data_IF_690740229773
#
_entry.id   IF_690740229773
#
_cell.length_a   1.000
_cell.length_b   1.000
_cell.length_c   1.000
_cell.angle_alpha   90.00
_cell.angle_beta   90.00
_cell.angle_gamma   90.00
#
_symmetry.space_group_name_H-M   'P 1'
#
loop_
_entity.id
_entity.type
_entity.pdbx_description
1 polymer ?
#
# COMPACT_ATOMS: atom_id res chain seq x y z
N UNK A 1 -23.10 -7.51 4.69
CA UNK A 1 -22.87 -7.55 3.64
C UNK A 1 -20.99 -8.08 3.54
N UNK A 2 -20.37 -8.86 3.90
CA UNK A 2 -18.89 -8.43 4.37
C UNK A 2 -18.37 -8.33 2.69
N UNK A 3 -17.87 -7.15 2.80
CA UNK A 3 -16.90 -6.26 1.71
C UNK A 3 -15.42 -7.55 1.31
N UNK A 4 -15.34 -7.94 2.58
CA UNK A 4 -14.11 -8.50 2.71
C UNK A 4 -13.99 -9.69 2.08
N UNK A 5 -14.98 -10.47 1.58
CA UNK A 5 -14.89 -11.89 1.17
C UNK A 5 -15.04 -11.79 -0.50
N UNK A 6 -15.30 -11.01 -1.96
CA UNK A 6 -14.75 -10.74 -3.08
C UNK A 6 -14.31 -10.32 -3.72
N UNK A 7 -13.07 -9.68 -3.26
CA UNK A 7 -12.00 -9.01 -4.00
C UNK A 7 -10.64 -10.09 -3.97
N UNK A 8 -10.13 -10.57 -4.89
CA UNK A 8 -9.12 -11.18 -4.80
C UNK A 8 -8.10 -9.82 -5.45
N UNK A 9 -6.66 -10.06 -4.79
CA UNK A 9 -5.78 -9.24 -4.75
C UNK A 9 -5.30 -9.12 -5.84
N UNK A 10 -4.92 -8.83 -6.73
CA UNK A 10 -4.29 -8.95 -8.44
C UNK A 10 -3.00 -9.28 -7.92
N UNK A 11 -2.40 -9.99 -8.49
CA UNK A 11 -1.12 -10.50 -8.75
C UNK A 11 -0.40 -10.02 -9.64
N UNK A 12 0.65 -9.54 -9.66
CA UNK A 12 1.56 -8.73 -10.42
C UNK A 12 2.33 -10.01 -11.32
N UNK A 13 2.32 -9.40 -12.86
CA UNK A 13 2.93 -10.72 -13.99
C UNK A 13 3.73 -10.15 -14.38
N UNK A 14 4.01 -9.19 -14.96
CA UNK A 14 5.14 -8.01 -15.54
C UNK A 14 4.07 -7.67 -16.34
N UNK A 15 2.73 -7.23 -16.44
CA UNK A 15 2.05 -6.24 -17.07
C UNK A 15 1.79 -5.11 -16.17
N UNK A 16 2.23 -3.84 -16.25
CA UNK A 16 2.22 -3.02 -14.60
C UNK A 16 1.53 -2.27 -15.45
N UNK A 17 1.22 -1.89 -16.77
CA UNK A 17 -0.29 -0.68 -16.90
C UNK A 17 -1.45 -1.69 -16.72
N UNK A 18 -2.31 -2.74 -16.76
CA UNK A 18 -3.17 -3.44 -16.59
C UNK A 18 -2.91 -3.99 -14.97
N UNK A 19 -1.82 -4.44 -14.17
CA UNK A 19 -1.85 -4.47 -13.03
C UNK A 19 -2.22 -3.27 -12.13
N UNK A 20 -1.67 -2.21 -12.33
CA UNK A 20 -2.12 -0.72 -12.05
C UNK A 20 -3.51 -0.41 -11.94
N UNK A 21 -4.03 -0.60 -13.06
CA UNK A 21 -5.73 -0.05 -13.27
C UNK A 21 -6.46 -1.22 -12.25
N UNK A 22 -5.78 -2.61 -11.77
CA UNK A 22 -6.69 -3.11 -11.24
C UNK A 22 -6.54 -3.01 -9.47
N UNK A 23 -5.61 -2.47 -8.98
CA UNK A 23 -4.93 -2.30 -8.15
C UNK A 23 -5.74 -0.99 -7.34
N UNK A 24 -5.49 0.20 -8.84
CA UNK A 24 -5.96 1.57 -8.24
C UNK A 24 -7.46 1.31 -7.90
N UNK A 25 -8.29 0.29 -8.53
CA UNK A 25 -9.82 -0.04 -8.25
C UNK A 25 -10.19 -0.37 -7.22
N UNK A 26 -9.16 -1.80 -7.20
CA UNK A 26 -9.32 -2.41 -5.44
C UNK A 26 -9.17 -1.46 -4.03
N UNK A 27 -7.88 -0.56 -4.66
CA UNK A 27 -8.01 0.41 -3.29
C UNK A 27 -9.07 1.55 -3.51
N UNK A 28 -9.70 2.15 -4.11
CA UNK A 28 -10.56 2.67 -4.71
C UNK A 28 -11.83 2.43 -3.99
N UNK A 29 -12.64 0.93 -3.86
CA UNK A 29 -13.18 0.32 -3.84
C UNK A 29 -13.38 -0.04 -2.00
N UNK A 30 -12.12 0.16 -1.47
CA UNK A 30 -11.89 -0.20 -0.44
C UNK A 30 -11.86 1.42 0.88
N UNK A 31 -11.72 2.51 -0.05
CA UNK A 31 -11.63 3.49 0.32
C UNK A 31 -9.92 4.22 0.43
N UNK A 32 -9.24 3.51 0.29
CA UNK A 32 -7.75 3.54 1.07
C UNK A 32 -7.06 4.82 -0.25
N UNK A 33 -7.62 4.99 -1.70
CA UNK A 33 -6.92 5.67 -2.45
C UNK A 33 -6.67 6.95 -1.96
N UNK A 34 -7.13 7.39 -1.38
CA UNK A 34 -7.19 9.26 -0.30
C UNK A 34 -5.60 9.48 0.03
N UNK A 35 -4.72 7.81 0.80
CA UNK A 35 -3.70 7.48 1.48
C UNK A 35 -2.92 7.91 0.18
N UNK A 36 -2.91 6.80 -1.16
CA UNK A 36 -2.13 7.40 -1.82
C UNK A 36 -1.62 8.19 -2.55
N UNK A 37 -2.71 8.69 -2.83
CA UNK A 37 -2.58 10.30 -3.63
C UNK A 37 -1.99 11.28 -2.45
N UNK A 38 -2.14 11.29 -1.26
CA UNK A 38 -1.46 12.21 -0.25
C UNK A 38 -0.84 11.89 0.62
N UNK A 39 0.01 10.39 0.51
CA UNK A 39 0.72 9.81 1.01
C UNK A 39 0.89 9.60 2.85
N UNK A 40 1.67 9.10 3.30
CA UNK A 40 1.83 9.30 4.90
C UNK A 40 2.85 9.93 5.16
N UNK A 41 2.73 11.29 5.90
CA UNK A 41 3.89 12.03 6.99
C UNK A 41 3.80 11.65 7.92
N UNK A 42 5.01 11.12 8.21
CA UNK A 42 5.80 11.02 10.00
C UNK A 42 5.67 12.16 10.41
N UNK A 43 5.10 12.33 11.81
CA UNK A 43 4.80 14.19 12.41
C UNK A 43 6.74 14.17 12.35
N UNK A 44 7.46 15.04 12.93
CA UNK A 44 9.12 15.63 13.28
C UNK A 44 9.08 14.76 15.15
N UNK A 45 10.28 14.43 14.95
CA UNK A 45 10.53 13.77 16.70
C UNK A 45 10.25 15.25 17.23
N UNK A 46 9.52 15.07 18.38
CA UNK A 46 9.11 15.78 19.72
C UNK A 46 7.97 16.83 19.46
N UNK A 47 7.28 16.61 18.12
CA UNK A 47 5.82 17.28 17.53
C UNK A 47 4.97 17.41 19.01
N UNK A 48 4.71 18.25 19.72
CA UNK A 48 3.49 18.16 20.13
C UNK A 48 2.33 17.45 19.59
N UNK A 49 1.75 17.10 19.84
CA UNK A 49 0.30 16.44 19.14
C UNK A 49 -0.98 16.23 19.97
N UNK A 50 -2.62 17.33 19.89
CA UNK A 50 -3.09 17.10 20.60
C UNK A 50 -4.04 16.02 20.64
N UNK A 51 -4.56 15.70 21.42
CA UNK A 51 -5.47 14.52 20.99
C UNK A 51 -6.09 13.92 19.74
N UNK A 52 -6.71 14.92 19.25
CA UNK A 52 -7.36 14.77 18.04
C UNK A 52 -6.25 14.66 16.93
N UNK A 53 -4.95 15.36 16.85
CA UNK A 53 -4.34 14.98 15.64
C UNK A 53 -3.43 13.71 15.89
N UNK A 54 -3.05 13.23 17.16
CA UNK A 54 -2.89 11.47 17.07
C UNK A 54 -3.66 11.06 16.87
N UNK A 55 -5.14 11.03 17.15
CA UNK A 55 -6.01 10.18 17.27
C UNK A 55 -6.52 10.60 15.17
N UNK A 56 -5.91 11.55 14.78
CA UNK A 56 -6.01 11.36 13.22
C UNK A 56 -5.08 10.47 12.86
N UNK A 57 -3.75 10.69 13.27
CA UNK A 57 -2.13 10.76 12.54
C UNK A 57 -2.59 9.40 12.92
N UNK A 58 -2.79 8.68 13.57
CA UNK A 58 -2.81 6.55 13.78
C UNK A 58 -3.52 6.40 12.91
N UNK A 59 -4.79 7.06 12.86
CA UNK A 59 -6.13 6.04 11.43
C UNK A 59 -5.24 6.10 10.11
N UNK A 60 -4.51 7.53 10.07
CA UNK A 60 -3.60 7.67 8.97
C UNK A 60 -2.37 6.65 8.37
N UNK A 61 -2.17 6.00 9.73
CA UNK A 61 -0.57 5.47 10.02
C UNK A 61 -1.50 3.56 9.02
N UNK A 62 -2.98 3.67 10.28
CA UNK A 62 -3.34 2.43 9.87
C UNK A 62 -3.72 2.49 8.29
N UNK A 63 -4.01 2.86 8.13
CA UNK A 63 -4.76 2.97 6.81
C UNK A 63 -3.34 2.84 5.33
N UNK A 64 -2.52 3.38 5.72
CA UNK A 64 -1.25 3.59 4.78
C UNK A 64 -0.74 2.34 5.08
N UNK A 65 -0.22 1.62 6.31
CA UNK A 65 -0.05 0.18 6.41
C UNK A 65 -1.14 -0.84 5.50
N UNK A 66 -2.24 -0.47 5.15
CA UNK A 66 -3.45 -1.19 4.87
C UNK A 66 -3.02 -1.25 3.26
N UNK A 67 -2.57 -0.07 2.67
CA UNK A 67 -2.00 0.28 1.12
C UNK A 67 -1.02 -1.01 0.90
N UNK A 68 -0.15 -1.11 2.17
CA UNK A 68 1.50 -1.74 2.08
C UNK A 68 1.28 -3.01 1.96
N UNK A 69 -0.22 -3.65 3.10
CA UNK A 69 -0.44 -4.81 2.82
C UNK A 69 -1.08 -5.84 1.72
N UNK A 70 -1.28 -4.84 0.97
CA UNK A 70 -2.40 -4.76 -0.40
C UNK A 70 -1.22 -4.98 -1.28
N UNK A 71 -0.07 -4.13 -1.09
CA UNK A 71 1.04 -3.83 -2.28
C UNK A 71 1.74 -5.35 -2.27
N UNK A 72 2.00 -5.68 -0.92
CA UNK A 72 2.98 -6.72 -1.01
C UNK A 72 2.14 -7.74 -1.26
N UNK A 73 0.79 -8.38 -0.67
CA UNK A 73 0.34 -9.54 -1.43
C UNK A 73 0.14 -9.58 -2.68
N UNK A 74 0.16 -8.20 -3.86
CA UNK A 74 0.04 -8.35 -5.05
C UNK A 74 1.26 -8.61 -5.85
N UNK A 75 2.82 -8.36 -5.25
CA UNK A 75 4.04 -9.43 -5.40
C UNK A 75 4.10 -10.56 -4.57
N UNK A 76 4.86 -11.25 -5.82
CA UNK A 76 5.55 -12.59 -5.49
C UNK A 76 7.20 -12.04 -4.78
N UNK A 77 7.46 -12.85 -3.80
CA UNK A 77 8.65 -12.44 -3.20
C UNK A 77 10.30 -12.47 -3.77
N UNK A 78 9.89 -12.86 -5.16
CA UNK A 78 11.20 -12.95 -6.14
C UNK A 78 10.86 -11.95 -6.58
N UNK A 79 9.91 -11.54 -7.52
CA UNK A 79 9.72 -10.12 -7.59
C UNK A 79 10.22 -9.17 -6.76
N UNK A 80 9.38 -9.23 -5.27
CA UNK A 80 9.92 -8.18 -4.23
C UNK A 80 11.21 -8.04 -3.99
N UNK A 81 11.86 -9.14 -3.91
CA UNK A 81 13.26 -9.27 -3.87
C UNK A 81 14.04 -8.32 -4.72
N UNK A 82 13.56 -8.67 -6.62
CA UNK A 82 14.42 -7.94 -7.56
C UNK A 82 14.31 -6.59 -7.25
N UNK A 83 13.05 -5.55 -7.00
CA UNK A 83 12.93 -4.64 -6.65
C UNK A 83 13.89 -3.90 -5.64
N UNK A 84 13.79 -4.79 -4.30
CA UNK A 84 14.64 -4.11 -3.32
C UNK A 84 16.43 -4.20 -3.73
N UNK A 85 16.52 -5.52 -4.47
CA UNK A 85 17.73 -5.67 -5.06
C UNK A 85 18.59 -5.09 -6.10
N UNK A 86 18.57 -3.87 -6.26
CA UNK A 86 19.20 -2.79 -7.49
C UNK A 86 20.84 -2.83 -7.74
N UNK A 87 21.30 -4.02 -6.72
CA UNK A 87 22.78 -4.25 -7.50
C UNK A 87 22.89 -4.99 -8.38
N UNK A 88 21.93 -6.03 -8.53
CA UNK A 88 22.31 -6.67 -10.27
C UNK A 88 20.70 -6.13 -10.87
N UNK A 89 20.87 -6.79 -12.62
CA UNK A 89 19.80 -7.10 -13.08
C UNK A 89 19.37 -8.59 -13.28
N UNK A 90 19.85 -9.28 -12.72
CA UNK A 90 20.03 -10.30 -12.86
C UNK A 90 19.93 -11.32 -11.27
N UNK A 91 18.62 -11.83 -10.89
CA UNK A 91 18.25 -12.40 -9.01
C UNK A 91 18.82 -13.94 -10.02
N UNK A 92 19.53 -14.92 -8.60
CA UNK A 92 20.07 -16.46 -8.82
C UNK A 92 18.88 -17.18 -8.93
#
# INVERSE_FOLDING_TARGET
MNEDKLTKVPHFDGHYDHWSELMENLLKARGLWGIVERGFVAPLEGTLLSDNQQALLDNARIQDHRVKHYLFQALDRSTFEQILDRSTSKII
#
